data_IF_231787882393
#
_entry.id   IF_231787882393
#
_cell.length_a   1.000
_cell.length_b   1.000
_cell.length_c   1.000
_cell.angle_alpha   90.00
_cell.angle_beta   90.00
_cell.angle_gamma   90.00
#
_symmetry.space_group_name_H-M   'P 1'
#
loop_
_entity.id
_entity.type
_entity.pdbx_description
1 polymer ?
#
# COMPACT_ATOMS: atom_id res chain seq x y z
N UNK A 1 -14.86 -11.79 5.93
CA UNK A 1 -15.42 -10.73 5.31
C UNK A 1 -14.47 -9.84 4.77
N UNK A 2 -13.33 -9.89 4.07
CA UNK A 2 -12.72 -8.86 3.27
C UNK A 2 -12.29 -8.97 2.06
N UNK A 3 -12.81 -9.65 1.46
CA UNK A 3 -12.59 -10.23 0.08
C UNK A 3 -12.88 -9.21 -1.09
N UNK A 4 -14.48 -8.43 -0.26
CA UNK A 4 -15.65 -7.58 -1.66
C UNK A 4 -15.16 -5.78 -1.60
N UNK A 5 -14.55 -5.38 -0.41
CA UNK A 5 -14.34 -4.06 -1.09
C UNK A 5 -13.01 -3.18 -1.60
N UNK A 6 -11.98 -4.47 -1.98
CA UNK A 6 -10.79 -3.96 -2.80
C UNK A 6 -11.51 -3.98 -4.09
N UNK A 7 -12.27 -4.81 -4.59
CA UNK A 7 -12.20 -5.41 -5.39
C UNK A 7 -13.16 -3.88 -6.95
N UNK A 8 -13.94 -3.40 -6.08
CA UNK A 8 -14.61 -2.36 -6.66
C UNK A 8 -14.26 -0.82 -7.36
N UNK A 9 -12.98 -0.67 -6.64
CA UNK A 9 -12.15 0.28 -7.33
C UNK A 9 -11.15 0.09 -8.19
N UNK A 10 -11.48 0.34 -9.40
CA UNK A 10 -10.32 0.29 -10.34
C UNK A 10 -9.79 -0.42 -11.76
N UNK A 11 -10.00 0.23 -12.49
CA UNK A 11 -9.87 0.00 -14.56
C UNK A 11 -8.15 0.09 -14.41
N UNK A 12 -7.26 -0.75 -14.01
CA UNK A 12 -5.74 -0.37 -14.04
C UNK A 12 -5.43 -2.49 -14.70
N UNK A 13 -4.51 -1.97 -15.00
CA UNK A 13 -3.86 -3.60 -15.43
C UNK A 13 -3.85 -4.38 -14.46
N UNK A 14 -3.86 -5.57 -14.41
CA UNK A 14 -4.56 -6.70 -13.17
C UNK A 14 -3.14 -6.95 -12.61
N UNK A 15 -1.52 -6.55 -13.61
CA UNK A 15 -0.73 -6.99 -12.86
C UNK A 15 0.05 -6.03 -11.82
N UNK A 16 -0.40 -4.81 -11.88
CA UNK A 16 -0.11 -3.18 -10.83
C UNK A 16 -0.83 -3.71 -9.74
N UNK A 17 -2.08 -4.41 -9.62
CA UNK A 17 -2.83 -4.20 -8.25
C UNK A 17 -2.37 -5.39 -7.79
N UNK A 18 -1.59 -6.55 -8.25
CA UNK A 18 -1.51 -7.38 -7.56
C UNK A 18 0.07 -7.47 -6.50
N UNK A 19 0.62 -6.50 -8.09
CA UNK A 19 2.01 -6.21 -7.22
C UNK A 19 1.46 -5.98 -5.64
N UNK A 20 0.97 -4.40 -6.05
CA UNK A 20 0.53 -3.94 -4.76
C UNK A 20 0.01 -4.44 -3.66
N UNK A 21 -1.22 -5.29 -3.76
CA UNK A 21 -1.34 -6.16 -2.63
C UNK A 21 -0.39 -7.23 -2.30
N UNK A 22 0.59 -8.00 -2.77
CA UNK A 22 2.00 -9.07 -2.92
C UNK A 22 2.45 -7.73 -1.97
N UNK A 23 2.90 -6.60 -1.90
CA UNK A 23 3.33 -5.38 -1.19
C UNK A 23 2.79 -5.20 0.21
N UNK A 24 1.79 -4.81 0.05
CA UNK A 24 0.84 -4.52 1.68
C UNK A 24 0.93 -5.68 2.20
N UNK A 25 0.76 -7.33 1.42
CA UNK A 25 0.30 -8.27 2.33
C UNK A 25 2.43 -8.11 3.07
N UNK A 26 3.47 -8.08 2.49
CA UNK A 26 4.56 -8.12 3.01
C UNK A 26 4.59 -7.19 4.40
N UNK A 27 4.34 -5.80 3.96
CA UNK A 27 4.38 -4.94 4.90
C UNK A 27 3.38 -5.40 6.24
N UNK A 28 2.39 -5.66 6.22
CA UNK A 28 1.32 -6.06 7.07
C UNK A 28 2.25 -7.41 8.12
N UNK A 29 2.74 -8.21 7.40
CA UNK A 29 3.47 -9.68 8.10
C UNK A 29 4.06 -8.73 8.68
N UNK A 30 5.49 -8.24 8.17
CA UNK A 30 6.17 -7.88 8.83
C UNK A 30 6.30 -6.43 10.30
N UNK A 31 4.71 -5.93 10.23
CA UNK A 31 4.70 -5.41 11.35
C UNK A 31 3.72 -6.40 12.49
N UNK A 32 3.30 -7.47 12.26
CA UNK A 32 2.46 -8.58 12.61
C UNK A 32 3.82 -9.10 13.58
N UNK A 33 5.18 -8.87 12.58
CA UNK A 33 6.14 -9.38 13.90
C UNK A 33 6.72 -8.98 14.82
N UNK A 34 7.08 -7.73 14.15
CA UNK A 34 7.84 -6.30 14.94
C UNK A 34 7.09 -5.35 15.21
N UNK A 35 6.12 -5.03 15.15
CA UNK A 35 5.20 -4.21 15.49
C UNK A 35 5.69 -2.52 14.78
N UNK A 36 6.16 -2.81 13.67
CA UNK A 36 6.26 -1.62 12.30
C UNK A 36 6.52 -2.00 11.06
N UNK A 37 6.06 -1.19 10.47
CA UNK A 37 6.13 -1.18 8.70
C UNK A 37 7.44 -0.10 8.77
N UNK A 38 8.35 -1.26 7.81
CA UNK A 38 9.79 -1.31 7.64
C UNK A 38 9.58 -1.09 5.90
N UNK A 39 10.09 -0.30 5.29
CA UNK A 39 10.50 0.37 3.74
C UNK A 39 12.27 0.72 3.94
N UNK A 40 12.39 0.19 2.65
CA UNK A 40 14.03 0.93 2.82
C UNK A 40 14.26 2.58 2.57
N UNK A 41 13.60 3.10 3.07
CA UNK A 41 13.64 4.44 3.28
C UNK A 41 13.02 4.94 4.19
N UNK A 42 12.18 4.73 4.97
CA UNK A 42 11.80 4.75 6.63
C UNK A 42 11.05 3.48 7.24
N UNK A 43 11.24 3.68 8.36
CA UNK A 43 10.52 3.21 9.54
C UNK A 43 9.19 3.67 10.09
N UNK A 44 8.00 3.03 10.02
CA UNK A 44 6.41 3.90 10.61
C UNK A 44 6.53 2.92 11.75
N UNK A 45 5.83 3.60 12.66
CA UNK A 45 5.35 3.37 14.23
C UNK A 45 3.83 3.51 13.86
N UNK A 46 3.19 2.48 13.42
CA UNK A 46 1.58 2.59 13.41
C UNK A 46 0.73 1.79 14.81
N UNK A 47 -0.30 2.53 15.52
CA UNK A 47 -0.91 2.41 16.55
C UNK A 47 -1.35 1.25 16.53
N UNK A 48 -1.68 0.65 15.15
CA UNK A 48 -2.78 -0.08 15.37
C UNK A 48 -2.71 -1.14 13.81
N UNK A 49 -3.10 -2.45 13.54
CA UNK A 49 -3.37 -3.39 12.40
C UNK A 49 -3.69 -2.21 11.21
N UNK A 50 -5.22 -1.42 11.26
CA UNK A 50 -5.81 -0.81 10.97
C UNK A 50 -4.89 0.03 10.04
N UNK A 51 -4.20 1.01 10.90
CA UNK A 51 -3.04 2.32 10.62
C UNK A 51 -1.82 1.16 9.82
N UNK A 52 -1.08 0.39 10.15
CA UNK A 52 -0.41 -0.82 9.36
C UNK A 52 -1.40 -0.84 7.84
N UNK A 53 -1.80 -1.34 7.75
CA UNK A 53 -2.67 -1.33 6.35
C UNK A 53 -3.01 -0.44 5.95
N UNK A 54 -3.48 0.83 5.94
CA UNK A 54 -3.34 2.02 5.56
C UNK A 54 -2.13 2.61 4.91
N UNK A 55 -1.49 2.53 6.13
CA UNK A 55 0.20 2.92 5.46
C UNK A 55 1.09 1.89 4.56
N UNK A 56 0.73 0.61 4.67
CA UNK A 56 1.27 -0.44 3.47
C UNK A 56 0.60 0.57 2.50
N UNK A 57 -0.92 0.15 2.21
CA UNK A 57 -1.08 0.43 0.97
C UNK A 57 -0.71 2.10 0.07
N UNK A 58 -1.22 3.02 1.24
CA UNK A 58 -0.26 4.33 0.16
C UNK A 58 1.36 4.45 0.16
N UNK A 59 2.14 3.35 0.49
CA UNK A 59 3.28 3.33 0.44
C UNK A 59 3.60 2.60 -1.42
N UNK A 60 2.91 1.48 -1.15
CA UNK A 60 2.83 0.56 -2.49
C UNK A 60 2.19 1.06 -3.52
N UNK A 61 0.91 2.51 -3.41
CA UNK A 61 0.39 2.67 -4.59
C UNK A 61 1.32 3.92 -4.57
N UNK A 62 2.02 4.12 -4.06
CA UNK A 62 3.27 5.53 -4.39
C UNK A 62 3.87 5.12 -5.17
N UNK A 63 4.74 3.52 -4.98
CA UNK A 63 5.59 2.94 -5.79
C UNK A 63 5.51 2.49 -7.19
N UNK A 64 3.93 2.07 -7.19
CA UNK A 64 3.64 1.87 -8.42
C UNK A 64 3.34 2.61 -9.36
N UNK A 65 2.79 4.01 -9.04
CA UNK A 65 2.08 5.55 -9.46
C UNK A 65 0.98 5.04 -9.81
N UNK A 66 0.34 4.08 -8.93
CA UNK A 66 -0.99 3.94 -9.16
C UNK A 66 -1.62 5.32 -8.80
N UNK A 67 -2.33 6.07 -9.39
CA UNK A 67 -3.44 7.29 -8.88
C UNK A 67 -2.15 8.90 -8.91
N UNK A 68 -1.62 8.77 -9.51
CA UNK A 68 -0.97 9.74 -9.77
C UNK A 68 -1.23 11.06 -10.65
N UNK A 69 -2.62 11.10 -10.37
CA UNK A 69 -3.82 12.22 -11.39
C UNK A 69 -3.10 13.14 -10.62
N UNK A 70 -2.22 14.06 -10.79
CA UNK A 70 -1.43 15.29 -10.82
C UNK A 70 -0.69 15.33 -10.12
N UNK A 71 0.83 14.66 -10.81
CA UNK A 71 1.78 15.51 -11.54
C UNK A 71 1.31 17.32 -12.34
N UNK A 72 1.41 17.75 -11.63
CA UNK A 72 0.93 19.31 -12.25
C UNK A 72 2.28 19.27 -12.86
N UNK A 73 2.02 19.39 -13.67
CA UNK A 73 3.19 20.34 -14.66
C UNK A 73 4.11 21.63 -14.19
N UNK A 74 4.73 21.52 -13.51
CA UNK A 74 5.55 22.79 -13.33
C UNK A 74 6.72 22.72 -14.58
N UNK A 75 6.43 23.60 -15.12
CA UNK A 75 6.99 23.84 -16.56
C UNK A 75 6.12 24.43 -17.49
#
# INVERSE_FOLDING_TARGET
MIKVEVAKLTKYPCRKERAVSKGVRKLVKGYEETGTVRTSRATYHPKSKKEAIKQSVAIEYGKHRIGRAGRRRRG
#
